data_IF_001833173981
#
_entry.id   IF_001833173981
#
_cell.length_a   1.000
_cell.length_b   1.000
_cell.length_c   1.000
_cell.angle_alpha   90.00
_cell.angle_beta   90.00
_cell.angle_gamma   90.00
#
_symmetry.space_group_name_H-M   'P 1'
#
loop_
_entity.id
_entity.type
_entity.pdbx_description
1 polymer ?
#
# COMPACT_ATOMS: atom_id res chain seq x y z
N UNK A 1 -13.34 13.07 58.80
CA UNK A 1 -13.31 11.88 59.79
C UNK A 1 -13.85 10.72 59.85
N UNK A 2 -13.16 9.75 59.08
CA UNK A 2 -13.30 8.71 60.10
C UNK A 2 -14.92 8.41 60.70
N UNK A 3 -15.78 7.21 61.00
CA UNK A 3 -15.25 5.73 60.85
C UNK A 3 -16.64 5.45 60.36
N UNK A 4 -17.37 4.15 59.83
CA UNK A 4 -16.49 2.90 59.83
C UNK A 4 -17.44 1.52 59.02
N UNK A 5 -16.88 1.22 57.87
CA UNK A 5 -16.48 -0.62 57.86
C UNK A 5 -17.63 -1.21 58.53
N UNK A 6 -18.36 -2.16 57.50
CA UNK A 6 -18.50 -3.28 57.23
C UNK A 6 -19.23 -4.31 58.18
N UNK A 7 -19.70 -5.31 57.76
CA UNK A 7 -20.15 -6.90 58.25
C UNK A 7 -21.60 -6.72 58.30
N UNK A 8 -22.25 -8.32 57.80
CA UNK A 8 -23.44 -8.69 57.91
C UNK A 8 -23.67 -9.94 57.10
N UNK A 9 -23.27 -11.01 57.11
CA UNK A 9 -23.11 -12.41 56.39
C UNK A 9 -23.88 -13.14 56.81
N UNK A 10 -24.74 -13.21 56.14
CA UNK A 10 -25.74 -14.60 56.63
C UNK A 10 -26.86 -14.47 54.93
N UNK A 11 -26.68 -15.98 54.45
CA UNK A 11 -26.03 -17.13 54.44
C UNK A 11 -26.10 -18.33 53.34
N UNK A 12 -25.17 -19.30 53.13
CA UNK A 12 -25.07 -20.47 52.10
C UNK A 12 -26.14 -20.81 51.84
N UNK A 13 -26.89 -20.90 50.79
CA UNK A 13 -27.83 -21.95 49.97
C UNK A 13 -27.70 -22.03 48.69
N UNK A 14 -26.57 -22.95 48.13
CA UNK A 14 -26.85 -23.35 46.73
C UNK A 14 -27.85 -24.29 46.45
N UNK A 15 -27.83 -24.48 45.51
CA UNK A 15 -28.24 -26.16 45.47
C UNK A 15 -27.39 -26.39 43.66
N UNK A 16 -26.08 -27.54 43.96
CA UNK A 16 -25.20 -27.15 42.82
C UNK A 16 -26.25 -27.95 41.51
N UNK A 17 -26.61 -27.55 40.58
CA UNK A 17 -27.02 -27.73 39.38
C UNK A 17 -25.65 -28.66 38.94
N UNK A 18 -25.26 -29.68 38.76
CA UNK A 18 -24.46 -30.17 37.71
C UNK A 18 -24.59 -30.59 36.12
N UNK A 19 -23.32 -30.07 36.42
CA UNK A 19 -22.88 -30.90 34.65
C UNK A 19 -23.41 -30.76 32.84
N UNK A 20 -24.02 -29.50 32.95
CA UNK A 20 -24.51 -29.54 31.76
C UNK A 20 -23.81 -27.63 31.44
N UNK A 21 -23.46 -27.29 30.84
CA UNK A 21 -22.96 -27.49 29.57
C UNK A 21 -21.50 -26.59 28.83
N UNK A 22 -20.31 -27.43 28.68
CA UNK A 22 -19.74 -26.34 27.70
C UNK A 22 -20.04 -25.76 26.68
N UNK A 23 -20.18 -24.62 27.15
CA UNK A 23 -20.39 -23.46 26.03
C UNK A 23 -19.24 -23.12 25.41
N UNK A 24 -18.85 -24.16 24.26
CA UNK A 24 -18.34 -24.00 22.76
C UNK A 24 -18.09 -22.63 23.00
N UNK A 25 -17.30 -22.05 22.52
CA UNK A 25 -17.06 -20.51 22.31
C UNK A 25 -17.60 -20.85 20.21
N UNK A 26 -18.66 -20.64 20.09
CA UNK A 26 -19.21 -20.44 18.64
C UNK A 26 -17.81 -19.90 17.52
N UNK A 27 -17.24 -20.95 16.76
CA UNK A 27 -16.52 -20.12 15.68
C UNK A 27 -17.44 -18.73 14.89
N UNK A 28 -16.67 -18.05 15.09
CA UNK A 28 -17.16 -16.19 15.16
C UNK A 28 -17.63 -16.67 13.63
N UNK A 29 -19.08 -16.50 13.34
CA UNK A 29 -19.64 -16.86 12.05
C UNK A 29 -19.27 -16.19 11.29
N UNK A 30 -18.92 -17.62 9.92
CA UNK A 30 -18.07 -16.52 8.87
C UNK A 30 -19.09 -16.17 7.87
N UNK A 31 -19.04 -14.90 8.56
CA UNK A 31 -19.48 -14.03 7.64
C UNK A 31 -18.45 -13.56 6.42
N UNK A 32 -18.78 -14.66 5.20
CA UNK A 32 -18.02 -14.90 3.83
C UNK A 32 -17.87 -13.06 3.52
N UNK A 33 -16.77 -12.50 3.79
CA UNK A 33 -16.83 -11.07 2.91
C UNK A 33 -17.24 -11.14 1.81
N UNK A 34 -18.75 -10.35 1.94
CA UNK A 34 -18.69 -10.02 0.12
C UNK A 34 -18.28 -9.45 -0.74
N UNK A 35 -17.04 -9.72 -1.30
CA UNK A 35 -15.81 -9.12 -1.55
C UNK A 35 -16.71 -8.82 -3.08
N UNK A 36 -16.03 -6.97 -3.74
CA UNK A 36 -16.80 -6.61 -4.57
C UNK A 36 -16.22 -7.08 -5.86
N UNK A 37 -17.42 -8.14 -6.32
CA UNK A 37 -17.21 -9.10 -7.79
C UNK A 37 -18.29 -7.85 -8.77
N UNK A 38 -17.63 -7.83 -10.18
CA UNK A 38 -18.14 -7.15 -11.23
C UNK A 38 -19.64 -7.83 -11.65
N UNK A 39 -20.34 -7.03 -11.53
CA UNK A 39 -21.79 -7.67 -11.41
C UNK A 39 -21.96 -7.99 -13.02
N UNK A 40 -21.13 -7.62 -14.69
CA UNK A 40 -21.20 -8.36 -15.63
C UNK A 40 -19.68 -8.08 -15.91
N UNK A 41 -19.59 -8.36 -17.23
CA UNK A 41 -18.59 -8.41 -17.93
C UNK A 41 -18.56 -6.81 -18.47
N UNK A 42 -17.13 -6.27 -18.11
CA UNK A 42 -16.69 -4.69 -19.07
C UNK A 42 -16.69 -4.87 -20.55
N UNK A 43 -17.63 -4.71 -21.67
CA UNK A 43 -17.20 -4.55 -22.93
C UNK A 43 -15.96 -4.00 -23.66
N UNK A 44 -15.72 -4.49 -24.95
CA UNK A 44 -14.23 -4.26 -25.67
C UNK A 44 -14.56 -2.63 -25.56
N UNK A 45 -15.47 -1.87 -25.76
CA UNK A 45 -15.75 -0.50 -25.93
C UNK A 45 -15.06 -0.11 -24.86
N UNK A 46 -16.05 -0.32 -23.91
CA UNK A 46 -15.61 0.70 -22.45
C UNK A 46 -14.09 -0.33 -21.75
N UNK A 47 -13.83 -1.13 -22.23
CA UNK A 47 -12.35 -1.43 -21.61
C UNK A 47 -11.41 -0.59 -22.83
N UNK A 48 -11.74 -0.18 -23.94
CA UNK A 48 -10.78 0.49 -24.90
C UNK A 48 -10.65 2.34 -24.47
N UNK A 49 -11.72 2.80 -23.90
CA UNK A 49 -12.06 3.59 -23.53
C UNK A 49 -11.82 4.39 -21.85
N UNK A 50 -11.72 3.01 -21.75
CA UNK A 50 -10.59 3.08 -20.28
C UNK A 50 -8.95 3.70 -20.65
N UNK A 51 -8.82 2.48 -21.19
CA UNK A 51 -7.34 2.52 -21.97
C UNK A 51 -6.82 3.56 -22.30
N UNK A 52 -7.62 4.97 -22.80
CA UNK A 52 -7.12 5.95 -24.08
C UNK A 52 -6.33 6.31 -23.41
N UNK A 53 -6.08 6.57 -21.99
CA UNK A 53 -5.03 7.31 -21.46
C UNK A 53 -3.89 7.01 -20.95
N UNK A 54 -3.36 4.74 -21.02
CA UNK A 54 -2.78 4.39 -21.00
C UNK A 54 -1.08 4.02 -21.89
N UNK A 55 -1.26 5.44 -22.40
CA UNK A 55 -0.52 5.33 -23.34
C UNK A 55 0.76 6.03 -23.06
N UNK A 56 1.81 5.59 -23.28
CA UNK A 56 3.48 6.32 -22.83
C UNK A 56 4.00 7.09 -23.57
N UNK A 57 3.89 7.64 -22.82
CA UNK A 57 4.79 9.54 -23.64
C UNK A 57 6.07 9.42 -23.94
N UNK A 58 6.63 9.44 -25.29
CA UNK A 58 8.12 9.48 -25.34
C UNK A 58 8.27 10.57 -24.76
N UNK A 59 9.87 10.47 -24.84
CA UNK A 59 10.39 11.32 -23.61
C UNK A 59 11.22 12.42 -24.64
N UNK A 60 11.78 13.26 -24.10
CA UNK A 60 12.19 14.29 -25.17
C UNK A 60 13.51 14.51 -24.91
N UNK A 61 14.33 13.57 -25.89
CA UNK A 61 15.87 13.98 -26.11
C UNK A 61 16.18 15.24 -26.62
N UNK A 62 17.55 15.52 -26.25
CA UNK A 62 18.36 16.93 -26.76
C UNK A 62 19.22 16.39 -27.20
N UNK A 63 19.79 16.84 -28.43
CA UNK A 63 21.17 16.60 -28.57
C UNK A 63 22.21 17.32 -28.68
N UNK A 64 23.20 16.84 -27.78
CA UNK A 64 24.71 17.86 -26.82
C UNK A 64 25.34 18.32 -27.99
N UNK A 65 25.18 19.43 -27.41
CA UNK A 65 25.99 20.60 -28.96
C UNK A 65 27.40 20.18 -29.14
N UNK A 66 28.05 19.58 -27.78
CA UNK A 66 29.58 19.09 -28.15
C UNK A 66 29.50 17.84 -28.36
N UNK A 67 29.14 16.85 -28.10
CA UNK A 67 29.57 15.48 -27.89
C UNK A 67 28.95 14.34 -29.38
N UNK A 68 27.63 15.42 -29.37
CA UNK A 68 26.36 14.75 -30.42
C UNK A 68 25.59 13.66 -30.04
N UNK A 69 25.81 13.60 -28.72
CA UNK A 69 25.26 12.54 -27.88
C UNK A 69 23.67 12.93 -27.41
N UNK A 70 22.73 11.98 -26.79
CA UNK A 70 21.40 11.99 -27.04
C UNK A 70 21.28 12.16 -25.54
N UNK A 71 20.91 13.14 -25.11
CA UNK A 71 20.61 13.77 -23.68
C UNK A 71 18.89 13.87 -22.97
N UNK A 72 18.87 13.39 -21.64
CA UNK A 72 17.70 13.83 -21.23
C UNK A 72 18.13 15.89 -21.07
N UNK A 73 16.59 16.35 -21.80
CA UNK A 73 16.48 18.26 -21.27
C UNK A 73 16.83 18.23 -19.53
N UNK A 74 17.96 18.81 -18.91
CA UNK A 74 17.95 18.93 -18.02
C UNK A 74 19.21 18.54 -17.20
N UNK A 75 19.37 16.83 -17.74
CA UNK A 75 20.52 16.19 -17.12
C UNK A 75 22.08 16.26 -17.19
N UNK A 76 22.39 15.84 -16.93
CA UNK A 76 24.39 15.96 -16.82
C UNK A 76 24.42 14.57 -17.71
N UNK A 77 25.51 14.99 -18.43
CA UNK A 77 25.46 13.19 -19.29
C UNK A 77 26.82 12.57 -18.27
N UNK A 78 26.35 11.16 -18.07
CA UNK A 78 26.90 10.52 -17.15
C UNK A 78 28.33 10.31 -17.69
N UNK A 79 28.62 9.59 -19.04
CA UNK A 79 29.97 9.79 -19.70
C UNK A 79 30.83 11.18 -19.55
N UNK A 80 30.42 12.25 -20.33
CA UNK A 80 31.83 13.28 -20.42
C UNK A 80 31.74 14.06 -19.06
N UNK A 81 30.41 14.18 -18.06
CA UNK A 81 30.42 14.33 -16.89
C UNK A 81 29.93 16.22 -17.08
N UNK A 82 29.55 16.69 -18.01
CA UNK A 82 29.09 17.66 -18.49
C UNK A 82 27.83 18.09 -18.84
N UNK A 83 27.74 19.52 -18.15
CA UNK A 83 26.83 20.17 -18.43
C UNK A 83 26.63 21.63 -18.99
N UNK A 84 25.86 22.43 -19.95
CA UNK A 84 25.80 23.36 -20.76
C UNK A 84 27.52 23.88 -20.78
N UNK A 85 28.27 23.01 -21.61
CA UNK A 85 29.87 23.54 -22.15
C UNK A 85 30.45 23.73 -20.50
N UNK A 86 30.55 23.28 -18.88
CA UNK A 86 31.22 23.36 -17.87
C UNK A 86 30.92 21.71 -17.66
N UNK A 87 32.15 21.22 -17.00
CA UNK A 87 32.51 20.06 -16.18
C UNK A 87 31.85 20.11 -15.07
N UNK A 88 30.83 19.08 -14.60
CA UNK A 88 30.40 18.82 -13.35
C UNK A 88 30.47 17.94 -12.52
N UNK A 89 31.06 16.20 -13.00
CA UNK A 89 31.74 15.60 -12.61
C UNK A 89 33.11 15.07 -13.04
N UNK A 90 33.55 14.36 -12.59
CA UNK A 90 34.86 13.83 -13.21
C UNK A 90 34.29 12.75 -14.04
N UNK A 91 35.21 12.32 -15.54
CA UNK A 91 34.97 11.68 -16.24
C UNK A 91 34.45 10.32 -15.96
N UNK A 92 33.86 9.14 -14.99
CA UNK A 92 34.07 8.15 -14.65
C UNK A 92 34.59 7.47 -16.00
N UNK A 93 35.75 6.72 -16.01
CA UNK A 93 36.27 5.32 -17.09
C UNK A 93 35.39 4.25 -17.06
N UNK A 94 35.70 3.84 -18.09
CA UNK A 94 33.92 2.74 -18.14
C UNK A 94 34.31 1.72 -17.39
N UNK A 95 33.38 1.01 -16.86
CA UNK A 95 34.09 0.02 -16.52
C UNK A 95 32.77 -1.16 -17.10
#
# INVERSE_FOLDING_TARGET
>A
MLRASNQGVHGFRGPERTARQRQLMAPASEKVRKMAVPKRKVTPSRRGMRRSHDALKAVNYQEDSHTGEYKLRHHIDLKTGMYRGKQILEPKGDF
#
